data_IF_104966509881
#
_entry.id   IF_104966509881
#
_cell.length_a   1.000
_cell.length_b   1.000
_cell.length_c   1.000
_cell.angle_alpha   90.00
_cell.angle_beta   90.00
_cell.angle_gamma   90.00
#
_symmetry.space_group_name_H-M   'P 1'
#
loop_
_entity.id
_entity.type
_entity.pdbx_description
1 polymer ?
#
# COMPACT_ATOMS: atom_id res chain seq x y z
N UNK A 1 -1.01 -5.20 -8.88
CA UNK A 1 0.58 -5.46 -8.02
C UNK A 1 0.79 -4.25 -8.23
N UNK A 2 2.01 -3.98 -7.30
CA UNK A 2 3.02 -3.01 -7.97
C UNK A 2 3.79 -3.52 -9.30
N UNK A 3 4.29 -2.43 -9.41
CA UNK A 3 5.23 -2.53 -10.67
C UNK A 3 6.89 -2.26 -10.71
N UNK A 4 7.23 -1.77 -9.07
CA UNK A 4 8.23 -1.99 -8.95
C UNK A 4 8.34 -2.77 -7.15
N UNK A 5 9.20 -3.21 -6.84
CA UNK A 5 9.85 -3.39 -5.59
C UNK A 5 8.99 -2.47 -4.62
N UNK A 6 8.71 -3.13 -3.61
CA UNK A 6 7.78 -2.73 -1.94
C UNK A 6 9.06 -2.35 -1.02
N UNK A 7 8.79 -0.49 -0.67
CA UNK A 7 10.33 -0.68 0.26
C UNK A 7 9.51 -0.87 1.70
N UNK A 8 8.03 -0.75 1.56
CA UNK A 8 7.45 -0.50 3.16
C UNK A 8 5.92 -1.05 3.29
N UNK A 9 5.47 -1.91 4.04
CA UNK A 9 4.17 -1.99 4.59
C UNK A 9 3.76 -1.90 5.61
N UNK A 10 2.89 -1.79 5.90
CA UNK A 10 1.83 -1.78 7.17
C UNK A 10 0.31 -2.60 7.44
N UNK A 11 0.61 -2.98 8.57
CA UNK A 11 -0.78 -3.78 8.85
C UNK A 11 -1.96 -2.61 9.11
N UNK A 12 -3.14 -2.52 8.89
CA UNK A 12 -3.95 -1.64 10.15
C UNK A 12 -4.90 -2.33 11.27
N UNK A 13 -4.93 -1.50 12.51
CA UNK A 13 -5.27 -1.80 13.27
C UNK A 13 -6.88 -2.46 13.07
N UNK A 14 -7.13 -2.64 11.78
CA UNK A 14 -8.50 -3.71 11.72
C UNK A 14 -7.99 -4.38 11.44
N UNK A 15 -7.07 -5.11 11.49
CA UNK A 15 -6.29 -6.51 10.54
C UNK A 15 -6.79 -7.06 9.36
N UNK A 16 -7.79 -6.26 8.62
CA UNK A 16 -8.40 -6.70 7.35
C UNK A 16 -7.40 -5.54 6.53
N UNK A 17 -6.90 -5.06 6.64
CA UNK A 17 -6.57 -4.21 5.60
C UNK A 17 -4.69 -3.75 6.11
N UNK A 18 -3.94 -4.32 4.86
CA UNK A 18 -2.54 -3.46 4.58
C UNK A 18 -2.35 -2.32 3.73
N UNK A 19 -1.81 -1.51 3.74
CA UNK A 19 -1.16 -0.30 3.10
C UNK A 19 0.49 -0.66 2.58
N UNK A 20 0.69 -0.95 1.37
CA UNK A 20 2.19 -0.58 0.94
C UNK A 20 2.55 0.30 0.16
N UNK A 21 3.71 0.52 -0.27
CA UNK A 21 4.54 1.19 -0.39
C UNK A 21 5.57 1.06 -0.75
N UNK A 22 5.28 1.69 -2.79
CA UNK A 22 6.32 0.63 -3.91
C UNK A 22 7.67 2.08 -4.55
N UNK A 23 8.44 1.68 -4.94
CA UNK A 23 9.43 2.55 -6.28
C UNK A 23 8.66 2.74 -6.80
N UNK A 24 6.87 2.03 -7.62
CA UNK A 24 6.79 2.54 -8.57
C UNK A 24 6.09 3.54 -7.98
N UNK A 25 5.75 4.63 -7.63
CA UNK A 25 6.01 6.01 -6.74
C UNK A 25 4.31 5.82 -6.54
N UNK A 26 3.67 4.98 -6.11
CA UNK A 26 2.62 4.45 -5.64
C UNK A 26 2.17 3.74 -4.02
N UNK A 27 1.33 4.41 -3.54
CA UNK A 27 0.94 3.76 -2.17
C UNK A 27 -0.14 2.77 -2.50
N UNK A 28 -0.65 1.63 -1.68
CA UNK A 28 -1.59 0.71 -2.26
C UNK A 28 -2.74 0.04 -1.37
N UNK A 29 -4.04 0.02 -0.60
CA UNK A 29 -4.60 -0.38 0.07
C UNK A 29 -5.31 -1.53 -0.11
N UNK A 30 -5.14 -2.45 0.63
CA UNK A 30 -5.07 -4.10 0.38
C UNK A 30 -6.29 -4.74 1.10
N UNK A 31 -7.27 -5.16 0.79
CA UNK A 31 -8.14 -6.05 2.16
C UNK A 31 -7.31 -7.55 1.66
N UNK A 32 -7.16 -7.92 2.53
CA UNK A 32 -6.26 -8.92 3.42
C UNK A 32 -7.33 -10.45 2.94
N UNK A 33 -8.74 -10.40 3.47
CA UNK A 33 -9.26 -11.47 3.39
C UNK A 33 -9.99 -11.32 1.65
N UNK A 34 -9.98 -10.63 0.78
CA UNK A 34 -10.37 -10.90 -0.54
C UNK A 34 -8.85 -10.71 -1.20
N UNK A 35 -7.72 -10.54 -1.13
CA UNK A 35 -6.67 -10.08 -1.88
C UNK A 35 -6.96 -8.70 -2.85
N UNK A 36 -8.01 -7.92 -2.84
CA UNK A 36 -8.27 -7.00 -3.64
C UNK A 36 -7.46 -5.64 -3.09
N UNK A 37 -7.34 -4.90 -3.76
CA UNK A 37 -7.34 -3.29 -4.00
C UNK A 37 -8.90 -2.62 -3.10
N UNK A 38 -8.73 -1.94 -1.76
CA UNK A 38 -9.81 -1.05 -1.54
C UNK A 38 -10.12 0.31 -2.54
N UNK A 39 -9.03 0.81 -3.26
CA UNK A 39 -9.15 1.92 -3.52
C UNK A 39 -8.39 2.18 -4.25
N UNK A 40 -8.12 3.51 -5.15
CA UNK A 40 -7.22 3.82 -6.41
C UNK A 40 -5.37 4.09 -5.57
N UNK A 41 -4.96 3.53 -6.51
CA UNK A 41 -3.59 3.85 -5.90
C UNK A 41 -3.26 5.06 -5.86
N UNK A 42 -2.58 5.55 -4.54
CA UNK A 42 -2.57 6.98 -4.16
C UNK A 42 -0.87 7.14 -4.56
N UNK A 43 -0.83 8.59 -5.61
CA UNK A 43 0.59 8.71 -5.68
C UNK A 43 1.51 9.54 -4.12
N UNK A 44 2.46 9.55 -4.16
CA UNK A 44 3.01 9.94 -3.23
C UNK A 44 3.77 11.23 -3.20
N UNK A 45 3.65 12.42 -2.97
CA UNK A 45 4.53 13.47 -3.56
C UNK A 45 5.78 14.02 -2.37
N UNK A 46 6.35 13.29 -1.41
CA UNK A 46 7.80 13.30 -0.71
C UNK A 46 6.91 13.44 0.69
N UNK A 47 7.14 12.60 1.48
CA UNK A 47 7.00 12.85 3.06
C UNK A 47 7.57 11.29 3.22
N UNK A 48 8.37 11.15 3.80
CA UNK A 48 8.51 9.26 4.55
C UNK A 48 7.79 9.29 5.27
N UNK A 49 6.96 8.04 4.97
CA UNK A 49 6.19 7.55 6.21
C UNK A 49 7.07 6.41 6.87
N UNK A 50 8.01 6.80 7.99
CA UNK A 50 9.19 6.24 8.93
C UNK A 50 7.60 5.63 10.14
#
# INVERSE_FOLDING_TARGET
>A
GHEREIWSFVFLHDNIHIVSGSFDGTMRKWNCDTGRLVEEPWKWEGGSIL
#
